data_IF_396070393360
#
_entry.id   IF_396070393360
#
_cell.length_a   1.000
_cell.length_b   1.000
_cell.length_c   1.000
_cell.angle_alpha   90.00
_cell.angle_beta   90.00
_cell.angle_gamma   90.00
#
_symmetry.space_group_name_H-M   'P 1'
#
loop_
_entity.id
_entity.type
_entity.pdbx_description
1 polymer ?
#
# COMPACT_ATOMS: atom_id res chain seq x y z
N UNK A 1 -5.68 33.25 16.18
CA UNK A 1 -4.74 33.20 15.52
C UNK A 1 -5.04 32.24 14.13
N UNK A 2 -4.40 33.08 13.05
CA UNK A 2 -4.53 32.77 11.59
C UNK A 2 -3.57 31.48 11.83
N UNK A 3 -3.53 30.29 11.48
CA UNK A 3 -1.68 29.63 11.50
C UNK A 3 -2.29 29.91 9.64
N UNK A 4 -0.69 30.14 9.36
CA UNK A 4 -0.21 30.00 8.05
C UNK A 4 0.06 28.75 7.76
N UNK A 5 -0.56 28.23 6.98
CA UNK A 5 -0.97 26.69 6.26
C UNK A 5 0.61 26.66 5.31
N UNK A 6 0.54 27.45 4.23
CA UNK A 6 1.49 27.55 3.54
C UNK A 6 3.26 27.19 4.34
N UNK A 7 3.23 27.38 5.52
CA UNK A 7 4.69 27.53 6.21
C UNK A 7 4.73 26.01 7.07
N UNK A 8 3.69 25.58 6.99
CA UNK A 8 3.18 24.12 7.86
C UNK A 8 3.73 23.34 7.24
N UNK A 9 4.55 21.74 7.44
CA UNK A 9 4.43 20.47 7.00
C UNK A 9 3.38 19.78 7.25
N UNK A 10 2.23 20.12 8.23
CA UNK A 10 1.11 19.18 8.45
C UNK A 10 1.61 18.50 9.71
N UNK A 11 2.51 18.60 10.84
CA UNK A 11 2.67 17.74 11.94
C UNK A 11 2.34 18.24 12.74
N UNK A 12 1.92 19.48 12.92
CA UNK A 12 1.07 20.50 14.32
C UNK A 12 -0.68 20.19 14.28
N UNK A 13 -0.98 18.21 14.60
CA UNK A 13 -2.24 18.34 14.33
C UNK A 13 -3.19 19.39 14.85
N UNK A 14 -2.90 20.09 16.16
CA UNK A 14 -3.90 20.52 17.26
C UNK A 14 -4.25 22.04 16.77
N UNK A 15 -2.98 22.57 15.33
CA UNK A 15 -3.22 23.70 14.79
C UNK A 15 -3.58 23.77 13.01
N UNK A 16 -3.78 22.77 12.76
CA UNK A 16 -3.85 22.75 11.31
C UNK A 16 -5.09 23.05 11.19
N UNK A 17 -5.52 23.60 9.83
CA UNK A 17 -7.00 23.66 9.58
C UNK A 17 -7.70 22.54 9.01
N UNK A 18 -8.98 22.14 9.38
CA UNK A 18 -9.57 21.29 8.62
C UNK A 18 -10.13 21.46 7.32
N UNK A 19 -9.87 20.60 6.19
CA UNK A 19 -9.67 20.84 4.90
C UNK A 19 -11.47 20.82 4.66
N UNK A 20 -12.15 21.83 4.21
CA UNK A 20 -13.35 21.30 3.41
C UNK A 20 -13.47 21.69 1.73
N UNK A 21 -14.42 20.92 1.14
CA UNK A 21 -14.79 21.01 0.04
C UNK A 21 -14.62 22.32 -0.69
N UNK A 22 -14.23 23.77 0.03
CA UNK A 22 -14.42 25.10 -0.71
C UNK A 22 -12.83 25.40 -0.04
N UNK A 23 -12.03 24.91 0.40
CA UNK A 23 -10.94 25.02 0.89
C UNK A 23 -9.60 24.16 0.49
N UNK A 24 -9.11 24.84 0.23
CA UNK A 24 -7.77 23.70 -0.74
C UNK A 24 -6.80 24.27 0.83
N UNK A 25 -5.74 23.12 1.23
CA UNK A 25 -4.64 23.41 1.95
C UNK A 25 -3.48 22.76 1.22
N UNK A 26 -2.09 23.51 1.51
CA UNK A 26 -1.36 23.46 0.75
C UNK A 26 -0.09 23.22 2.00
N UNK A 27 0.75 21.74 1.77
CA UNK A 27 1.71 21.86 2.96
C UNK A 27 3.23 21.88 2.35
N UNK A 28 4.27 22.14 2.30
CA UNK A 28 5.69 21.81 2.06
C UNK A 28 6.51 21.03 2.97
N UNK A 29 6.49 20.17 2.42
CA UNK A 29 8.02 18.71 2.85
C UNK A 29 9.35 19.16 2.27
N UNK A 30 10.60 18.87 3.48
CA UNK A 30 11.63 18.71 2.93
C UNK A 30 12.16 17.61 2.72
N UNK A 31 11.84 17.19 1.36
CA UNK A 31 12.71 16.15 1.10
C UNK A 31 14.13 15.57 1.40
N UNK A 32 14.89 15.34 2.24
CA UNK A 32 16.22 15.22 2.95
C UNK A 32 16.50 14.07 3.03
N UNK A 33 15.77 12.61 2.96
CA UNK A 33 15.86 11.81 3.04
C UNK A 33 15.03 10.88 2.25
N UNK A 34 16.32 10.00 1.45
CA UNK A 34 15.27 8.78 0.67
C UNK A 34 14.62 7.59 1.28
N UNK A 35 13.47 7.49 1.18
CA UNK A 35 12.51 6.27 1.48
C UNK A 35 11.03 6.38 1.18
N UNK A 36 10.27 5.78 1.81
CA UNK A 36 8.46 5.75 2.14
C UNK A 36 8.29 6.30 3.29
N UNK A 37 7.18 7.41 3.33
CA UNK A 37 6.89 8.21 4.31
C UNK A 37 5.12 8.02 4.44
N UNK A 38 4.34 7.25 5.27
CA UNK A 38 2.58 7.14 5.03
C UNK A 38 2.50 8.86 5.63
N UNK A 39 1.34 9.06 4.92
CA UNK A 39 0.59 10.47 5.86
C UNK A 39 -0.92 9.63 5.67
N UNK A 40 -1.68 10.28 6.83
CA UNK A 40 -3.11 9.64 6.84
C UNK A 40 -3.86 11.16 7.22
N UNK A 41 -5.12 11.08 7.67
CA UNK A 41 -5.81 11.97 7.98
C UNK A 41 -5.76 11.79 9.28
N UNK A 42 -5.30 13.36 10.17
CA UNK A 42 -5.43 12.99 11.52
C UNK A 42 -5.96 14.18 12.32
N UNK A 43 -6.79 15.04 11.64
CA UNK A 43 -8.59 15.75 11.94
C UNK A 43 -9.23 14.94 12.18
N UNK A 44 -9.19 13.68 11.56
CA UNK A 44 -10.53 13.14 12.80
C UNK A 44 -10.19 12.77 13.92
N UNK A 45 -10.78 12.97 14.87
CA UNK A 45 -10.64 12.77 16.75
C UNK A 45 -11.62 11.49 16.95
N UNK A 46 -12.24 10.58 15.93
CA UNK A 46 -12.70 9.46 16.67
C UNK A 46 -11.89 8.57 16.57
N UNK A 47 -12.22 7.60 16.94
CA UNK A 47 -11.33 6.27 16.95
C UNK A 47 -11.06 5.77 15.63
N UNK A 48 -10.09 4.95 15.66
CA UNK A 48 -9.50 4.54 14.39
C UNK A 48 -10.40 3.86 13.31
N UNK A 49 -11.92 2.84 14.12
CA UNK A 49 -11.96 2.04 13.24
C UNK A 49 -13.70 3.12 13.16
N UNK A 50 -13.59 4.34 13.39
CA UNK A 50 -14.42 5.37 12.98
C UNK A 50 -13.97 6.60 11.78
N UNK A 51 -12.75 6.54 11.95
CA UNK A 51 -11.85 7.32 11.30
C UNK A 51 -11.74 7.83 9.94
N UNK A 52 -11.45 8.69 9.27
CA UNK A 52 -11.39 8.69 7.64
C UNK A 52 -10.17 7.68 6.96
N UNK A 53 -9.53 7.31 8.21
CA UNK A 53 -8.41 6.24 7.69
C UNK A 53 -8.96 4.95 6.54
N UNK A 54 -9.64 4.22 7.65
CA UNK A 54 -10.51 3.36 7.30
C UNK A 54 -11.49 3.35 5.96
N UNK A 55 -11.90 4.67 5.66
CA UNK A 55 -12.61 4.79 4.24
C UNK A 55 -11.32 5.31 3.33
N UNK A 56 -10.14 4.82 3.78
CA UNK A 56 -9.03 4.65 2.71
C UNK A 56 -8.23 6.76 2.26
N UNK A 57 -8.84 7.45 3.24
CA UNK A 57 -7.58 8.36 3.47
C UNK A 57 -6.41 8.42 3.71
N UNK A 58 -5.21 7.84 3.42
CA UNK A 58 -4.20 7.37 3.70
C UNK A 58 -3.05 7.96 2.20
N UNK A 59 -2.33 7.93 2.54
CA UNK A 59 -0.98 7.71 0.99
C UNK A 59 0.59 7.25 1.42
N UNK A 60 1.11 7.50 0.55
CA UNK A 60 2.79 7.87 0.83
C UNK A 60 3.37 8.50 -0.18
N UNK A 61 4.42 9.63 0.71
CA UNK A 61 5.57 10.12 -0.09
C UNK A 61 6.76 9.40 -0.67
N UNK A 62 7.23 9.01 -1.54
CA UNK A 62 8.18 8.34 -1.92
C UNK A 62 9.26 9.17 -2.27
N UNK A 63 10.60 9.20 -1.69
CA UNK A 63 11.42 10.21 -2.03
C UNK A 63 12.65 9.18 -2.16
N UNK A 64 12.79 9.38 -3.42
CA UNK A 64 13.87 8.86 -4.13
C UNK A 64 15.23 9.40 -4.48
N UNK A 65 16.31 9.22 -4.72
CA UNK A 65 17.61 9.89 -4.97
C UNK A 65 17.55 11.18 -6.00
N UNK A 66 18.92 11.68 -5.73
CA UNK A 66 18.49 13.40 -6.29
C UNK A 66 18.61 12.91 -8.00
N UNK A 67 17.94 13.55 -8.64
CA UNK A 67 18.01 13.41 -10.30
C UNK A 67 17.27 12.46 -10.68
N UNK A 68 16.68 11.71 -9.12
CA UNK A 68 16.01 10.19 -10.26
C UNK A 68 14.74 11.02 -10.93
N UNK A 69 14.37 10.30 -12.04
CA UNK A 69 13.09 10.21 -13.16
C UNK A 69 11.99 8.98 -13.06
N UNK A 70 11.02 9.19 -13.06
CA UNK A 70 10.05 8.29 -12.82
C UNK A 70 9.47 7.75 -14.54
N UNK A 71 9.28 6.28 -14.75
CA UNK A 71 8.46 6.30 -16.01
C UNK A 71 8.00 5.01 -15.55
N UNK A 72 6.57 4.93 -16.19
CA UNK A 72 5.60 3.94 -15.82
C UNK A 72 6.06 2.73 -17.30
N UNK A 73 5.94 1.65 -16.28
CA UNK A 73 6.67 0.30 -16.62
C UNK A 73 6.22 -0.60 -17.99
N UNK A 74 5.30 0.18 -18.63
CA UNK A 74 3.90 -0.55 -19.35
C UNK A 74 4.22 0.83 -20.38
N UNK A 75 3.96 1.66 -20.51
CA UNK A 75 3.92 2.89 -21.46
C UNK A 75 5.04 3.39 -21.46
N UNK A 76 5.91 3.58 -21.03
CA UNK A 76 7.13 4.61 -21.00
C UNK A 76 7.20 5.87 -20.69
N UNK A 77 5.85 6.00 -20.41
CA UNK A 77 5.75 7.43 -20.20
C UNK A 77 6.31 8.23 -18.97
N UNK A 78 6.24 9.54 -18.59
CA UNK A 78 7.31 10.10 -17.04
C UNK A 78 6.33 10.26 -16.82
N UNK A 79 6.10 9.53 -15.12
CA UNK A 79 4.81 9.73 -14.03
C UNK A 79 5.70 11.01 -12.65
N UNK A 80 4.48 11.40 -12.21
CA UNK A 80 4.94 11.68 -10.73
C UNK A 80 4.22 10.88 -10.15
N UNK A 81 3.54 10.14 -10.09
CA UNK A 81 2.86 9.16 -9.26
C UNK A 81 2.04 8.15 -9.48
N UNK A 82 2.35 6.85 -8.90
CA UNK A 82 1.42 5.67 -9.21
C UNK A 82 2.03 4.53 -8.51
N UNK A 83 1.67 3.17 -8.44
CA UNK A 83 1.91 2.67 -7.57
C UNK A 83 3.25 1.55 -8.29
N UNK A 84 3.53 1.86 -9.42
CA UNK A 84 4.75 1.04 -9.80
C UNK A 84 5.18 2.21 -11.45
N UNK A 85 6.93 2.33 -10.86
CA UNK A 85 7.33 2.74 -11.84
C UNK A 85 8.70 2.38 -12.39
N UNK A 86 9.79 2.67 -13.16
CA UNK A 86 11.15 2.36 -13.64
C UNK A 86 11.60 3.84 -13.32
N UNK A 87 12.38 3.61 -12.50
CA UNK A 87 13.38 4.41 -12.17
C UNK A 87 14.84 4.91 -12.75
N UNK A 88 15.03 5.95 -12.98
CA UNK A 88 16.49 6.13 -13.68
C UNK A 88 17.29 7.36 -12.65
N UNK A 89 18.53 7.29 -12.96
CA UNK A 89 19.53 8.09 -12.33
C UNK A 89 20.77 8.14 -12.77
N UNK A 90 21.30 8.90 -13.21
CA UNK A 90 22.17 9.67 -14.27
C UNK A 90 23.53 8.45 -13.27
N UNK A 91 24.61 7.94 -14.25
CA UNK A 91 25.24 7.39 -13.65
C UNK A 91 25.06 5.70 -13.29
N UNK A 92 23.88 5.45 -13.04
CA UNK A 92 23.45 4.18 -11.87
C UNK A 92 22.45 3.17 -13.46
N UNK A 93 22.32 1.99 -12.83
CA UNK A 93 21.56 1.21 -13.07
C UNK A 93 20.28 1.83 -12.41
N UNK A 94 19.20 1.52 -13.97
CA UNK A 94 17.80 1.76 -13.11
C UNK A 94 17.83 0.43 -12.47
N UNK A 95 16.28 0.81 -11.79
CA UNK A 95 15.92 0.05 -10.96
C UNK A 95 14.33 0.09 -11.19
N UNK A 96 13.19 -1.40 -10.97
CA UNK A 96 12.02 -1.47 -11.01
C UNK A 96 11.64 -1.30 -9.60
N UNK A 97 10.43 -0.22 -9.09
CA UNK A 97 9.97 0.60 -8.15
C UNK A 97 8.23 0.11 -8.05
N UNK A 98 7.77 -0.73 -6.83
CA UNK A 98 6.86 -0.89 -6.43
C UNK A 98 6.31 -0.11 -5.01
N UNK A 99 4.75 0.08 -5.02
CA UNK A 99 4.12 0.89 -3.45
C UNK A 99 3.41 -0.34 -3.44
N UNK A 100 3.23 -0.92 -2.34
CA UNK A 100 2.09 -1.92 -2.03
C UNK A 100 1.94 -1.44 -0.56
N UNK A 101 0.74 -1.09 -0.59
CA UNK A 101 -0.25 -0.39 0.13
C UNK A 101 -1.35 -2.20 1.06
N UNK A 102 -0.95 -2.05 1.99
CA UNK A 102 -1.90 -3.16 2.89
C UNK A 102 -2.62 -2.14 3.85
N UNK A 103 -4.07 -2.68 3.89
CA UNK A 103 -4.98 -2.20 4.75
C UNK A 103 -6.53 -3.15 5.02
N UNK A 104 -6.55 -3.40 5.84
CA UNK A 104 -7.28 -4.54 6.37
C UNK A 104 -8.92 -4.09 7.33
N UNK A 105 -9.82 -4.26 7.13
CA UNK A 105 -11.31 -4.07 7.61
C UNK A 105 -11.73 -2.32 6.45
N UNK A 106 -11.08 -2.33 5.53
CA UNK A 106 -11.73 -1.45 4.62
C UNK A 106 -12.92 -1.55 4.10
N UNK A 107 -13.48 -0.28 4.83
CA UNK A 107 -14.97 -0.15 4.47
C UNK A 107 -15.31 0.46 3.00
N UNK A 108 -15.88 -0.83 2.89
CA UNK A 108 -16.13 -0.40 0.68
C UNK A 108 -17.70 -0.54 0.92
N UNK A 109 -18.17 0.24 0.14
CA UNK A 109 -19.46 0.24 -0.38
C UNK A 109 -19.33 0.15 -1.57
N UNK A 110 -20.60 -0.46 -2.08
CA UNK A 110 -21.32 -0.29 -3.12
C UNK A 110 -22.24 0.60 -3.47
N UNK A 111 -21.95 1.24 -5.06
CA UNK A 111 -22.93 2.17 -5.38
C UNK A 111 -24.09 2.37 -4.54
N UNK A 112 -24.81 2.17 -3.73
CA UNK A 112 -26.17 1.74 -3.30
C UNK A 112 -26.08 1.99 -2.28
N UNK A 113 -24.73 2.33 -1.32
CA UNK A 113 -24.54 2.19 0.23
C UNK A 113 -24.34 0.67 0.56
N UNK A 114 -24.28 -0.25 0.05
CA UNK A 114 -24.18 -1.10 0.98
C UNK A 114 -22.69 -2.49 1.26
N UNK A 115 -22.23 -2.38 2.14
CA UNK A 115 -21.03 -3.45 2.10
C UNK A 115 -21.26 -4.65 1.30
N UNK A 116 -20.20 -5.38 0.43
CA UNK A 116 -20.08 -6.01 -0.09
C UNK A 116 -20.17 -7.39 1.09
N UNK A 117 -21.04 -7.86 0.51
CA UNK A 117 -21.75 -9.74 1.30
C UNK A 117 -21.00 -10.52 0.46
N UNK A 118 -20.56 -11.59 1.31
CA UNK A 118 -20.11 -12.55 1.27
C UNK A 118 -21.84 -14.27 0.93
N UNK A 119 -20.88 -14.47 -0.43
CA UNK A 119 -22.03 -14.69 -1.49
C UNK A 119 -22.32 -16.40 -0.68
N UNK A 120 -21.58 -16.81 0.06
CA UNK A 120 -21.79 -18.23 1.11
C UNK A 120 -22.71 -18.16 2.37
N UNK A 121 -22.06 -16.64 3.12
CA UNK A 121 -22.97 -16.75 4.25
C UNK A 121 -24.49 -15.96 4.31
N UNK A 122 -24.50 -14.79 3.10
CA UNK A 122 -25.00 -13.75 2.91
C UNK A 122 -24.70 -13.17 3.87
N UNK A 123 -23.78 -13.08 4.54
CA UNK A 123 -23.57 -11.67 5.99
C UNK A 123 -22.55 -10.75 5.23
N UNK A 124 -22.31 -9.90 5.71
CA UNK A 124 -21.31 -8.49 5.52
C UNK A 124 -20.22 -9.13 5.47
N UNK A 125 -19.35 -8.54 4.47
CA UNK A 125 -17.87 -9.45 3.81
C UNK A 125 -16.86 -8.48 4.79
N UNK A 126 -15.85 -8.80 5.70
CA UNK A 126 -14.55 -7.75 6.17
C UNK A 126 -13.70 -7.91 4.50
N UNK A 127 -13.16 -6.81 4.48
CA UNK A 127 -12.57 -6.71 3.53
C UNK A 127 -11.16 -6.12 3.45
N UNK A 128 -10.11 -7.19 3.26
CA UNK A 128 -8.74 -6.54 3.81
C UNK A 128 -8.44 -6.43 1.55
N UNK A 129 -7.35 -5.12 1.78
CA UNK A 129 -7.24 -4.90 0.20
C UNK A 129 -5.30 -4.97 0.39
N UNK A 130 -5.36 -4.87 -1.07
CA UNK A 130 -3.75 -4.88 -1.44
C UNK A 130 -3.57 -3.48 -2.42
N UNK A 131 -3.32 -2.48 -2.00
CA UNK A 131 -3.18 -1.35 -3.19
C UNK A 131 -4.39 -0.83 -3.42
N UNK A 132 -5.84 -0.86 -2.73
CA UNK A 132 -7.02 -0.51 -2.92
C UNK A 132 -7.65 -1.58 -3.96
N UNK A 133 -7.05 -2.81 -3.90
CA UNK A 133 -7.95 -3.92 -4.78
C UNK A 133 -8.14 -5.15 -3.46
N UNK A 134 -9.32 -5.67 -3.73
CA UNK A 134 -9.62 -6.69 -2.64
C UNK A 134 -10.07 -7.91 -3.52
N UNK A 135 -9.72 -8.82 -3.44
CA UNK A 135 -10.61 -10.29 -3.81
C UNK A 135 -10.50 -10.95 -2.20
N UNK A 136 -11.72 -11.51 -1.74
CA UNK A 136 -12.07 -11.89 -1.02
C UNK A 136 -12.05 -13.84 -1.59
N UNK A 137 -10.75 -14.69 -1.19
CA UNK A 137 -10.79 -15.65 -1.79
C UNK A 137 -11.53 -16.51 -1.68
N UNK A 138 -12.49 -16.52 -0.63
CA UNK A 138 -13.55 -17.71 -0.42
C UNK A 138 -14.40 -17.26 -1.72
N UNK A 139 -14.38 -16.53 -2.28
CA UNK A 139 -15.50 -16.36 -3.62
C UNK A 139 -14.83 -16.83 -4.93
N UNK A 140 -13.14 -17.55 -4.77
CA UNK A 140 -12.57 -18.49 -5.48
C UNK A 140 -13.08 -19.58 -5.19
N UNK A 141 -14.12 -20.42 -4.07
CA UNK A 141 -13.98 -21.47 -3.87
C UNK A 141 -15.10 -21.94 -4.34
N UNK A 142 -15.10 -23.34 -4.87
CA UNK A 142 -16.32 -23.82 -5.24
C UNK A 142 -17.59 -24.08 -4.16
N UNK A 143 -18.46 -23.39 -4.84
CA UNK A 143 -19.91 -23.55 -3.63
C UNK A 143 -20.37 -25.08 -2.90
N UNK A 144 -19.70 -26.08 -4.09
CA UNK A 144 -19.54 -27.18 -3.26
C UNK A 144 -18.60 -27.84 -2.80
N UNK A 145 -17.78 -26.83 -2.38
CA UNK A 145 -16.32 -27.03 -1.24
C UNK A 145 -16.63 -28.05 0.01
N UNK A 146 -15.82 -29.52 0.04
CA UNK A 146 -16.19 -30.02 1.16
C UNK A 146 -15.82 -28.98 2.05
N UNK A 147 -16.19 -28.74 2.91
CA UNK A 147 -15.54 -28.06 4.49
C UNK A 147 -14.52 -28.48 5.34
N UNK A 148 -14.02 -29.94 5.30
CA UNK A 148 -13.33 -30.60 5.57
C UNK A 148 -11.81 -30.94 4.64
N UNK A 149 -12.27 -29.83 3.33
CA UNK A 149 -10.99 -29.48 2.87
C UNK A 149 -10.95 -27.85 2.40
N UNK A 150 -9.60 -27.71 2.82
CA UNK A 150 -10.18 -25.89 2.66
C UNK A 150 -9.73 -25.65 1.82
N UNK A 151 -9.42 -26.12 0.34
CA UNK A 151 -9.72 -25.48 -0.74
C UNK A 151 -9.13 -24.61 -1.40
N UNK A 152 -8.19 -24.37 -0.28
CA UNK A 152 -6.87 -23.29 -0.83
C UNK A 152 -6.36 -23.34 -1.83
N UNK A 153 -5.64 -24.53 -1.99
CA UNK A 153 -5.23 -24.67 -3.75
C UNK A 153 -5.98 -25.00 -4.49
N UNK A 154 -6.59 -24.46 -4.78
CA UNK A 154 -7.97 -23.96 -5.94
C UNK A 154 -7.93 -22.74 -5.81
N UNK A 155 -8.55 -22.30 -4.76
CA UNK A 155 -8.43 -20.56 -4.62
C UNK A 155 -7.39 -19.76 -5.20
N UNK A 156 -6.21 -20.53 -4.90
CA UNK A 156 -5.15 -19.62 -5.62
C UNK A 156 -4.58 -20.11 -6.24
N UNK A 157 -5.27 -21.27 -7.04
CA UNK A 157 -4.68 -20.91 -8.60
C UNK A 157 -5.28 -20.38 -9.72
N UNK A 158 -4.27 -19.62 -10.33
CA UNK A 158 -5.04 -18.93 -11.24
C UNK A 158 -5.00 -19.43 -12.34
N UNK A 159 -4.79 -20.62 -12.85
CA UNK A 159 -5.36 -21.48 -14.12
C UNK A 159 -7.05 -21.30 -13.97
N UNK A 160 -7.30 -22.05 -12.66
CA UNK A 160 -9.04 -21.64 -12.77
C UNK A 160 -9.77 -20.63 -12.73
N UNK A 161 -9.18 -19.49 -11.56
CA UNK A 161 -10.05 -18.29 -11.58
C UNK A 161 -9.42 -17.03 -12.18
N UNK A 162 -7.78 -17.55 -13.17
CA UNK A 162 -7.64 -16.36 -13.24
C UNK A 162 -6.05 -15.38 -12.72
N UNK A 163 -5.73 -14.31 -12.63
CA UNK A 163 -4.50 -13.65 -11.51
C UNK A 163 -6.34 -13.31 -10.90
N UNK A 164 -5.36 -13.17 -9.60
CA UNK A 164 -6.14 -12.49 -8.25
C UNK A 164 -6.68 -10.70 -8.64
N UNK A 165 -7.30 -10.26 -7.73
CA UNK A 165 -7.66 -8.76 -8.02
C UNK A 165 -6.50 -7.76 -7.62
N UNK A 166 -5.85 -8.23 -6.50
CA UNK A 166 -4.82 -7.88 -5.79
C UNK A 166 -3.16 -7.22 -7.13
N UNK A 167 -2.56 -6.25 -6.75
CA UNK A 167 -1.51 -6.07 -7.98
C UNK A 167 -0.73 -7.22 -8.20
N UNK A 168 -0.21 -7.24 -9.45
CA UNK A 168 0.70 -8.36 -9.71
C UNK A 168 2.16 -7.48 -9.91
N UNK A 169 3.36 -8.03 -9.41
CA UNK A 169 4.48 -7.04 -9.24
C UNK A 169 5.49 -7.84 -10.32
N UNK A 170 5.65 -7.15 -11.58
CA UNK A 170 6.30 -8.04 -12.77
C UNK A 170 7.36 -7.68 -12.50
N UNK A 171 8.45 -8.39 -13.03
CA UNK A 171 10.28 -7.90 -13.49
C UNK A 171 10.74 -9.43 -13.99
N UNK A 172 11.66 -9.40 -14.58
CA UNK A 172 12.22 -10.46 -14.90
C UNK A 172 13.85 -10.77 -14.59
N UNK A 173 13.97 -11.48 -14.31
CA UNK A 173 14.91 -12.40 -13.85
C UNK A 173 16.83 -11.63 -13.71
N UNK A 174 17.13 -11.21 -12.86
CA UNK A 174 18.09 -10.00 -12.51
C UNK A 174 17.68 -8.14 -12.71
N UNK A 175 16.18 -8.17 -13.00
CA UNK A 175 15.82 -6.52 -12.72
C UNK A 175 16.72 -6.60 -11.63
N UNK A 176 16.98 -5.31 -10.61
CA UNK A 176 17.23 -4.66 -9.62
C UNK A 176 15.63 -3.70 -9.47
N UNK A 177 14.75 -4.51 -8.33
CA UNK A 177 13.95 -3.77 -7.82
C UNK A 177 13.71 -3.92 -6.60
N UNK A 178 12.66 -3.24 -6.11
CA UNK A 178 12.68 -2.21 -4.39
C UNK A 178 11.05 -2.01 -4.52
N UNK A 179 10.51 -2.54 -3.37
CA UNK A 179 9.57 -2.72 -2.92
C UNK A 179 9.21 -2.08 -1.43
N UNK A 180 8.16 -1.23 -1.91
CA UNK A 180 7.97 -0.11 -0.55
C UNK A 180 6.47 -0.50 -0.15
N UNK A 181 6.97 -1.59 1.39
CA UNK A 181 5.94 -1.49 1.82
C UNK A 181 5.03 -0.66 2.94
N UNK A 182 3.60 -0.46 2.66
CA UNK A 182 3.07 0.69 3.52
C UNK A 182 1.78 0.32 4.22
N UNK A 183 1.88 0.20 4.91
CA UNK A 183 0.63 -0.30 6.10
C UNK A 183 -0.59 0.57 6.36
N UNK A 184 -1.45 1.03 5.87
CA UNK A 184 -2.30 2.00 5.84
C UNK A 184 -3.50 1.69 6.65
N UNK A 185 -3.74 0.26 7.10
CA UNK A 185 -4.35 -0.42 7.86
C UNK A 185 -4.15 -0.20 9.33
N UNK A 186 -4.91 0.16 9.80
CA UNK A 186 -5.52 0.10 11.31
C UNK A 186 -5.79 -0.74 12.46
N UNK A 187 -5.39 -1.81 12.35
CA UNK A 187 -5.72 -3.37 13.48
C UNK A 187 -4.86 -4.31 12.99
N UNK A 188 -4.46 -4.93 12.22
CA UNK A 188 -4.01 -6.11 12.19
C UNK A 188 -2.54 -5.97 11.79
N UNK A 189 -1.70 -6.74 12.31
CA UNK A 189 -0.48 -6.61 11.91
C UNK A 189 0.25 -7.67 10.76
N UNK A 190 0.60 -7.90 10.04
CA UNK A 190 0.51 -8.44 8.82
C UNK A 190 2.48 -8.81 8.49
N UNK A 191 2.80 -10.04 7.98
CA UNK A 191 3.84 -10.68 7.66
C UNK A 191 3.82 -10.42 6.37
N UNK A 192 5.02 -9.55 5.46
CA UNK A 192 5.35 -9.96 4.47
C UNK A 192 6.75 -10.82 3.78
N UNK A 193 6.02 -11.57 3.50
CA UNK A 193 7.00 -12.64 2.89
C UNK A 193 6.93 -12.61 1.44
N UNK A 194 8.23 -12.57 0.81
CA UNK A 194 8.61 -12.86 -0.61
C UNK A 194 9.53 -14.42 -0.95
N UNK A 195 8.55 -15.51 -1.67
CA UNK A 195 8.78 -16.45 -1.96
C UNK A 195 10.44 -16.60 -2.80
N UNK A 196 11.40 -17.33 -2.42
CA UNK A 196 12.89 -17.38 -3.00
C UNK A 196 13.32 -16.49 -3.15
N UNK A 197 13.05 -14.72 -2.36
CA UNK A 197 13.90 -13.64 -2.14
C UNK A 197 14.13 -13.44 -0.86
N UNK A 198 15.14 -12.58 -0.55
CA UNK A 198 15.87 -12.57 0.84
C UNK A 198 16.85 -11.32 0.22
N UNK A 199 16.34 -9.97 1.28
CA UNK A 199 16.86 -9.27 1.38
C UNK A 199 17.72 -8.46 2.74
N UNK A 200 18.49 -7.39 2.75
CA UNK A 200 18.92 -6.67 3.65
C UNK A 200 17.54 -5.95 4.97
N UNK A 201 17.89 -6.44 5.51
CA UNK A 201 16.49 -5.46 7.29
C UNK A 201 17.00 -4.06 6.97
N UNK A 202 18.26 -3.46 7.25
CA UNK A 202 18.51 -2.34 6.71
C UNK A 202 18.87 -1.95 5.38
N UNK A 203 18.32 -1.37 4.45
CA UNK A 203 18.99 -1.86 2.50
C UNK A 203 20.34 -0.90 2.77
N UNK A 204 20.47 0.37 3.37
CA UNK A 204 21.72 0.86 3.15
C UNK A 204 22.90 0.34 4.02
N UNK A 205 22.93 -0.66 4.86
CA UNK A 205 24.06 -1.41 5.52
C UNK A 205 24.03 -2.71 4.95
N UNK A 206 26.05 -2.75 4.54
CA UNK A 206 25.98 -4.04 4.12
C UNK A 206 26.23 -5.18 4.96
N UNK A 207 26.35 -4.58 6.32
CA UNK A 207 26.17 -5.76 7.29
C UNK A 207 25.33 -6.05 7.82
N UNK A 208 23.66 -5.49 7.29
CA UNK A 208 22.35 -5.92 8.08
C UNK A 208 22.39 -7.12 7.66
N UNK A 209 21.66 -7.81 8.73
CA UNK A 209 21.26 -9.22 8.62
C UNK A 209 20.44 -9.21 7.28
N UNK A 210 20.39 -10.46 6.79
CA UNK A 210 19.38 -11.03 5.73
C UNK A 210 18.24 -11.51 6.03
N UNK A 211 17.26 -11.11 5.70
CA UNK A 211 15.85 -11.58 5.96
C UNK A 211 15.39 -12.41 5.12
N UNK A 212 14.29 -12.51 4.60
CA UNK A 212 13.09 -13.17 3.88
C UNK A 212 11.70 -12.98 3.93
N UNK A 213 11.13 -12.37 5.69
CA UNK A 213 10.20 -11.98 6.10
C UNK A 213 10.14 -11.04 6.75
N UNK A 214 9.39 -10.01 6.88
CA UNK A 214 9.48 -8.81 7.84
C UNK A 214 8.10 -8.78 8.53
N UNK A 215 7.34 -8.54 10.08
CA UNK A 215 6.30 -7.87 10.45
C UNK A 215 6.37 -6.58 10.20
N UNK A 216 4.99 -6.26 9.13
CA UNK A 216 4.48 -4.50 9.50
C UNK A 216 3.12 -4.66 9.72
N UNK A 217 3.62 -3.79 10.83
CA UNK A 217 1.71 -3.02 11.75
C UNK A 217 1.57 -1.41 11.30
N UNK A 218 0.29 -1.61 11.73
CA UNK A 218 0.30 -0.10 11.09
C UNK A 218 0.81 1.14 11.06
N UNK A 219 0.56 1.61 10.21
CA UNK A 219 1.09 3.27 10.19
C UNK A 219 2.75 2.52 9.79
N UNK A 220 3.37 1.39 10.14
CA UNK A 220 4.45 1.58 9.56
C UNK A 220 5.04 1.30 8.16
N UNK A 221 6.35 1.67 7.67
CA UNK A 221 6.65 1.43 6.28
C UNK A 221 8.19 0.95 6.31
N UNK A 222 8.21 0.09 5.04
CA UNK A 222 9.82 -0.98 4.70
C UNK A 222 10.22 -0.51 3.37
N UNK A 223 11.48 -0.34 3.12
CA UNK A 223 11.74 -0.75 1.72
C UNK A 223 12.35 -1.98 1.83
N UNK A 224 12.15 -2.73 0.78
CA UNK A 224 12.59 -3.85 0.89
C UNK A 224 13.45 -3.94 -0.79
N UNK A 225 14.81 -4.54 -0.89
CA UNK A 225 15.79 -4.30 -2.19
C UNK A 225 16.41 -5.32 -2.31
#
# INVERSE_FOLDING_TARGET
>A
MDYDVKTSDGTSTGFNPDSTTEKEIWYTWYANTEGVFLFHDMADPRSSEDATNIHGLFGAVIVEPPEATWFHPQTGEEIKSGLMADIYQPGKPAFREYSVFFHDELEILDKDGNPPMDHRTGLPSSTTAISYRSEPMRNRMPLTHDPADSGEDISMSSWVYGDPAPPILRAYVGDPAKIRLIHGGIKETHVFHLHNHQWRLEPKNPLSTIIDSITISPQECYTVT
#
